data_IF_754201660849
#
_entry.id   IF_754201660849
#
_cell.length_a   1.000
_cell.length_b   1.000
_cell.length_c   1.000
_cell.angle_alpha   90.00
_cell.angle_beta   90.00
_cell.angle_gamma   90.00
#
_symmetry.space_group_name_H-M   'P 1'
#
loop_
_entity.id
_entity.type
_entity.pdbx_description
1 polymer ?
#
# COMPACT_ATOMS: atom_id res chain seq x y z
N UNK A 1 9.99 -3.17 4.65
CA UNK A 1 9.62 -2.54 3.47
C UNK A 1 10.65 -1.22 3.34
N UNK A 2 11.46 -1.05 3.49
CA UNK A 2 12.31 -0.07 4.19
C UNK A 2 13.62 0.11 3.25
N UNK A 3 15.30 0.41 3.41
CA UNK A 3 16.21 0.29 2.90
C UNK A 3 16.71 -0.79 1.57
N UNK A 4 15.80 -1.94 2.28
CA UNK A 4 16.17 -3.19 1.58
C UNK A 4 15.70 -2.82 -0.39
N UNK A 5 14.41 -2.36 -0.48
CA UNK A 5 13.87 -1.71 -1.74
C UNK A 5 14.00 -0.59 -2.07
N UNK A 6 15.14 0.17 -1.27
CA UNK A 6 15.19 1.15 -2.29
C UNK A 6 16.96 0.78 -3.04
N UNK A 7 17.17 0.08 -2.46
CA UNK A 7 18.51 -0.46 -3.01
C UNK A 7 18.44 -1.18 -3.98
N UNK A 8 17.45 -2.13 -4.34
CA UNK A 8 16.78 -2.89 -5.65
C UNK A 8 16.64 -2.01 -5.94
N UNK A 9 15.70 -1.01 -5.96
CA UNK A 9 15.05 -0.22 -7.23
C UNK A 9 16.17 0.46 -7.42
N UNK A 10 17.66 0.68 -6.93
CA UNK A 10 18.39 1.55 -7.69
C UNK A 10 19.43 1.05 -8.48
N UNK A 11 19.32 -0.26 -7.81
CA UNK A 11 20.63 -1.47 -8.53
C UNK A 11 19.94 -1.46 -9.67
N UNK A 12 18.48 -1.81 -10.26
CA UNK A 12 17.90 -2.07 -11.66
C UNK A 12 18.04 -0.69 -12.28
N UNK A 13 17.77 0.22 -11.51
CA UNK A 13 17.62 1.53 -12.73
C UNK A 13 19.14 1.88 -12.99
N UNK A 14 20.03 1.91 -12.71
CA UNK A 14 21.16 1.66 -12.95
C UNK A 14 21.46 0.99 -14.50
N UNK A 15 20.97 -0.30 -14.34
CA UNK A 15 21.47 -1.34 -15.30
C UNK A 15 20.52 -1.32 -16.53
N UNK A 16 19.28 -0.77 -16.27
CA UNK A 16 18.45 -0.73 -17.43
C UNK A 16 18.43 1.23 -18.03
N UNK A 17 18.24 0.75 -19.44
CA UNK A 17 18.52 1.92 -20.18
C UNK A 17 17.10 2.24 -21.45
N UNK A 18 15.96 1.48 -21.06
CA UNK A 18 14.66 1.71 -21.53
C UNK A 18 13.66 2.72 -20.93
N UNK A 19 13.65 3.09 -19.65
CA UNK A 19 12.69 4.09 -19.36
C UNK A 19 13.48 4.98 -18.20
N UNK A 20 13.18 5.95 -17.87
CA UNK A 20 13.19 7.02 -16.82
C UNK A 20 12.83 6.65 -15.51
N UNK A 21 13.37 6.72 -14.15
CA UNK A 21 13.29 6.17 -13.04
C UNK A 21 13.10 7.06 -12.28
N UNK A 22 11.99 7.20 -11.29
CA UNK A 22 12.07 7.55 -10.28
C UNK A 22 11.48 6.84 -8.82
N UNK A 23 12.69 7.26 -7.97
CA UNK A 23 12.48 6.01 -6.67
C UNK A 23 12.27 7.20 -5.86
N UNK A 24 11.46 6.85 -5.28
CA UNK A 24 11.17 7.71 -3.95
C UNK A 24 11.58 6.56 -2.63
N UNK A 25 12.72 8.16 -1.88
CA UNK A 25 13.61 7.83 -0.93
C UNK A 25 12.82 8.41 0.27
N UNK A 26 12.05 7.68 1.62
CA UNK A 26 11.95 8.06 2.63
C UNK A 26 12.71 9.11 3.32
N UNK A 27 12.29 10.55 3.61
CA UNK A 27 13.25 11.07 4.04
C UNK A 27 13.68 11.23 5.92
N UNK A 28 12.35 9.73 6.64
CA UNK A 28 12.87 9.66 7.62
C UNK A 28 13.30 8.45 8.39
N UNK A 29 14.34 7.62 9.29
CA UNK A 29 14.37 6.35 9.20
C UNK A 29 13.67 5.78 8.71
N UNK A 30 14.82 4.52 8.46
CA UNK A 30 13.89 3.68 7.36
C UNK A 30 14.14 2.40 8.39
N UNK A 31 12.84 1.27 8.20
CA UNK A 31 13.16 0.65 9.60
C UNK A 31 13.37 -0.87 8.02
N UNK A 32 14.64 -1.97 8.22
CA UNK A 32 14.81 -2.53 7.85
C UNK A 32 14.13 -4.07 8.54
N UNK A 33 14.11 -4.98 7.33
CA UNK A 33 13.61 -6.27 7.70
C UNK A 33 14.60 -7.52 8.34
N UNK A 34 15.71 -7.36 7.59
CA UNK A 34 17.23 -8.26 7.40
C UNK A 34 17.00 -9.10 6.45
N UNK A 35 15.73 -9.19 6.07
CA UNK A 35 16.14 -9.76 4.71
C UNK A 35 16.40 -9.70 3.31
N UNK A 36 17.19 -10.38 2.76
CA UNK A 36 17.89 -10.55 1.62
C UNK A 36 17.13 -9.69 0.60
N UNK A 37 17.90 -8.81 -0.05
CA UNK A 37 17.09 -7.90 -1.41
C UNK A 37 17.25 -9.17 -2.63
N UNK A 38 16.07 -9.23 -2.98
CA UNK A 38 15.29 -10.19 -4.22
C UNK A 38 16.28 -9.25 -5.14
N UNK A 39 17.09 -9.85 -6.17
CA UNK A 39 17.02 -9.40 -7.49
C UNK A 39 16.92 -9.58 -8.43
N UNK A 40 15.46 -9.96 -8.42
CA UNK A 40 14.27 -10.17 -9.60
C UNK A 40 13.73 -9.20 -10.48
N UNK A 41 14.22 -8.46 -11.05
CA UNK A 41 13.04 -7.17 -12.11
C UNK A 41 12.64 -7.65 -13.24
N UNK A 42 12.49 -9.02 -13.32
CA UNK A 42 12.01 -9.27 -14.30
C UNK A 42 10.67 -9.24 -14.95
N UNK A 43 9.70 -8.64 -13.92
CA UNK A 43 8.44 -8.66 -13.80
C UNK A 43 8.01 -7.24 -13.07
N UNK A 44 7.92 -6.56 -13.92
CA UNK A 44 7.43 -5.00 -13.43
C UNK A 44 6.27 -4.89 -12.74
N UNK A 45 5.23 -4.20 -12.45
CA UNK A 45 4.17 -3.96 -11.66
C UNK A 45 3.65 -5.12 -11.48
N UNK A 46 4.57 -6.25 -10.48
CA UNK A 46 4.11 -7.25 -9.74
C UNK A 46 4.05 -7.17 -8.23
N UNK A 47 3.43 -7.38 -7.73
CA UNK A 47 2.99 -6.76 -5.99
C UNK A 47 3.24 -8.30 -5.32
N UNK A 48 3.91 -7.94 -4.21
CA UNK A 48 4.26 -9.19 -3.62
C UNK A 48 3.13 -9.36 -2.32
N UNK A 49 2.36 -10.11 -2.20
CA UNK A 49 1.83 -11.29 -1.11
C UNK A 49 2.71 -11.30 0.20
N UNK A 50 2.61 -10.72 1.30
CA UNK A 50 3.49 -11.10 1.89
C UNK A 50 2.91 -12.03 3.41
N UNK A 51 1.18 -11.69 3.31
CA UNK A 51 0.51 -12.66 4.25
C UNK A 51 -0.96 -12.74 3.19
N UNK A 52 -1.09 -13.90 3.65
CA UNK A 52 -2.17 -14.65 3.19
C UNK A 52 -3.28 -14.74 4.18
N UNK A 53 -4.78 -14.18 3.37
CA UNK A 53 -5.61 -14.20 4.51
C UNK A 53 -6.93 -14.08 3.42
N UNK A 54 -8.17 -13.67 4.44
CA UNK A 54 -9.62 -13.74 3.11
C UNK A 54 -10.68 -12.26 3.33
N UNK A 55 -11.53 -12.10 2.44
CA UNK A 55 -12.13 -11.00 2.88
C UNK A 55 -12.09 -9.83 2.90
N UNK A 56 -10.19 -9.28 3.39
CA UNK A 56 -10.28 -7.71 3.48
C UNK A 56 -8.91 -8.15 3.16
N UNK A 57 -8.49 -7.11 1.77
CA UNK A 57 -7.22 -6.97 1.47
C UNK A 57 -6.72 -5.65 1.95
N UNK A 58 -5.49 -5.52 2.26
CA UNK A 58 -4.31 -4.31 2.34
C UNK A 58 -3.35 -4.06 1.63
N UNK A 59 -3.24 -3.11 0.78
CA UNK A 59 -2.37 -2.91 -0.18
C UNK A 59 -1.54 -1.67 0.32
N UNK A 60 -0.08 -1.98 1.02
CA UNK A 60 0.44 -0.90 2.03
C UNK A 60 1.66 0.11 0.90
N UNK A 61 1.41 0.69 0.41
CA UNK A 61 2.33 1.74 -0.89
C UNK A 61 3.30 2.14 0.55
N UNK A 62 5.04 1.63 -0.09
CA UNK A 62 6.23 2.64 0.70
C UNK A 62 6.04 2.75 2.11
N UNK A 63 6.26 3.89 2.69
CA UNK A 63 6.48 3.67 4.04
C UNK A 63 4.88 3.51 5.07
N UNK A 64 4.09 3.34 4.11
CA UNK A 64 2.57 3.10 4.41
C UNK A 64 2.44 1.74 4.47
N UNK A 65 2.98 0.89 4.31
CA UNK A 65 3.50 -0.62 4.32
C UNK A 65 3.15 -1.15 5.79
N UNK A 66 4.20 0.01 6.93
CA UNK A 66 3.81 -0.57 8.18
C UNK A 66 2.59 -0.37 9.03
N UNK A 67 1.93 0.80 8.45
CA UNK A 67 0.51 1.12 8.95
C UNK A 67 -0.45 0.30 8.60
N UNK A 68 -0.25 -0.01 7.22
CA UNK A 68 -1.34 -1.43 6.37
C UNK A 68 -1.01 -2.44 7.61
N UNK A 69 -0.06 -3.14 7.90
CA UNK A 69 0.52 -3.91 8.87
C UNK A 69 -0.51 -4.09 10.00
N UNK A 70 -0.26 -2.91 10.95
CA UNK A 70 -0.41 -2.43 11.84
C UNK A 70 -2.12 -2.43 11.86
N UNK A 71 -2.93 -1.83 10.93
CA UNK A 71 -4.16 -1.59 11.01
C UNK A 71 -4.84 -3.20 10.57
N UNK A 72 -4.08 -3.79 10.11
CA UNK A 72 -4.62 -5.28 9.38
C UNK A 72 -4.46 -6.38 10.56
N UNK A 73 -3.33 -6.05 11.51
CA UNK A 73 -3.68 -6.69 12.78
C UNK A 73 -4.66 -5.97 13.66
N UNK A 74 -4.99 -5.42 13.75
CA UNK A 74 -6.33 -4.55 14.53
C UNK A 74 -7.57 -5.16 13.71
N UNK A 75 -7.46 -5.33 12.61
CA UNK A 75 -8.75 -5.41 11.98
C UNK A 75 -8.87 -7.13 12.08
N UNK A 76 -7.93 -7.96 12.44
CA UNK A 76 -8.04 -9.36 12.75
C UNK A 76 -8.40 -9.40 13.99
N UNK A 77 -7.35 -9.06 15.29
CA UNK A 77 -8.18 -8.47 16.43
C UNK A 77 -9.82 -8.47 16.69
N UNK A 78 -9.95 -7.59 15.90
CA UNK A 78 -11.52 -7.01 16.47
C UNK A 78 -12.90 -7.61 15.37
N UNK A 79 -12.31 -8.65 14.45
CA UNK A 79 -12.83 -9.25 13.46
C UNK A 79 -13.25 -10.67 13.52
N UNK A 80 -12.04 -11.03 13.88
CA UNK A 80 -11.61 -12.46 13.28
C UNK A 80 -11.18 -12.74 12.20
N UNK A 81 -11.02 -11.74 11.06
CA UNK A 81 -11.07 -12.27 9.62
C UNK A 81 -9.09 -11.83 10.00
N UNK A 82 -8.82 -12.59 9.36
CA UNK A 82 -7.19 -12.59 8.89
C UNK A 82 -7.21 -11.66 7.28
N UNK A 83 -6.81 -10.38 7.56
CA UNK A 83 -6.16 -9.38 6.41
C UNK A 83 -5.13 -9.98 5.46
N UNK A 84 -5.31 -10.23 3.87
CA UNK A 84 -4.10 -10.20 3.19
C UNK A 84 -3.37 -9.38 3.21
N UNK A 85 -2.28 -9.52 3.50
CA UNK A 85 -1.29 -7.99 3.11
C UNK A 85 -0.36 -8.40 1.76
N UNK A 86 0.07 -6.86 1.53
CA UNK A 86 0.23 -6.96 0.27
C UNK A 86 1.00 -5.39 -0.06
N UNK A 87 2.23 -6.02 -0.24
CA UNK A 87 3.24 -5.21 -0.89
C UNK A 87 3.05 -4.48 -2.28
N UNK A 88 2.53 -3.59 -2.74
CA UNK A 88 2.62 -3.05 -4.38
C UNK A 88 4.20 -3.44 -4.91
N UNK A 89 5.10 -3.21 -4.67
CA UNK A 89 6.14 -2.86 -5.16
C UNK A 89 6.58 -1.58 -5.69
N UNK A 90 6.08 -1.54 -6.87
CA UNK A 90 5.62 -0.47 -7.41
C UNK A 90 4.24 0.77 -7.70
N UNK A 91 4.33 1.62 -7.93
CA UNK A 91 3.03 2.47 -8.23
C UNK A 91 2.98 2.91 -9.29
N UNK A 92 3.70 2.90 -10.02
CA UNK A 92 3.56 3.51 -11.78
C UNK A 92 2.30 2.67 -12.32
N UNK A 93 2.06 1.21 -12.04
CA UNK A 93 1.33 0.49 -12.53
C UNK A 93 0.40 -0.21 -11.99
N UNK A 94 -0.31 -1.76 -12.04
CA UNK A 94 -0.92 -2.66 -11.41
C UNK A 94 -0.68 -3.81 -11.83
N UNK A 95 -0.60 -4.70 -10.50
CA UNK A 95 -0.72 -6.09 -10.95
C UNK A 95 -2.26 -6.99 -11.12
N UNK A 96 -2.83 -6.31 -12.58
CA UNK A 96 -4.40 -6.56 -12.74
C UNK A 96 -4.29 -8.41 -12.06
N UNK A 97 -3.57 -8.99 -12.59
CA UNK A 97 -3.94 -10.54 -12.22
C UNK A 97 -4.33 -10.86 -10.76
N UNK A 98 -2.87 -10.50 -9.93
CA UNK A 98 -3.69 -10.31 -8.46
C UNK A 98 -4.83 -9.43 -7.92
N UNK A 99 -4.89 -8.62 -9.03
CA UNK A 99 -6.48 -7.63 -8.20
C UNK A 99 -7.38 -8.52 -8.53
N UNK A 100 -7.41 -9.65 -9.92
CA UNK A 100 -8.38 -10.38 -10.18
C UNK A 100 -8.75 -11.52 -9.87
N UNK A 101 -7.40 -12.07 -8.74
CA UNK A 101 -7.65 -12.89 -7.81
C UNK A 101 -8.07 -12.60 -6.71
N UNK A 102 -7.91 -11.52 -6.38
CA UNK A 102 -8.42 -10.91 -4.99
C UNK A 102 -10.48 -11.09 -5.01
N UNK A 103 -10.88 -10.86 -6.15
CA UNK A 103 -12.33 -10.95 -6.33
C UNK A 103 -12.93 -12.02 -5.75
N UNK A 104 -12.32 -13.62 -5.84
CA UNK A 104 -12.65 -14.36 -5.41
C UNK A 104 -12.80 -15.34 -3.79
N UNK A 105 -12.21 -14.20 -3.34
CA UNK A 105 -12.57 -14.39 -2.00
C UNK A 105 -12.15 -13.24 -1.05
N UNK A 106 -12.07 -11.90 -1.36
CA UNK A 106 -12.20 -10.82 -1.05
C UNK A 106 -13.38 -10.17 -0.91
N UNK A 107 -13.93 -9.22 -0.30
CA UNK A 107 -15.02 -8.05 -0.53
C UNK A 107 -14.53 -6.82 -0.26
N UNK A 108 -13.54 -6.41 0.64
CA UNK A 108 -12.77 -5.36 0.93
C UNK A 108 -11.36 -5.10 0.29
N UNK A 109 -11.05 -3.84 -0.17
CA UNK A 109 -9.54 -3.65 -0.43
C UNK A 109 -9.23 -2.46 -0.06
N UNK A 110 -8.05 -2.55 0.54
CA UNK A 110 -8.06 -1.18 1.38
C UNK A 110 -6.64 -0.73 0.49
N UNK A 111 -6.68 0.59 0.53
CA UNK A 111 -5.10 1.01 -0.17
C UNK A 111 -4.53 1.85 0.82
N UNK A 112 -3.24 2.38 1.10
CA UNK A 112 -2.60 3.37 1.63
C UNK A 112 -1.76 3.54 0.69
N UNK A 113 -1.53 5.17 0.53
CA UNK A 113 -0.54 5.41 0.18
C UNK A 113 0.02 6.62 0.53
N UNK A 114 1.50 7.30 0.45
CA UNK A 114 2.10 7.80 1.18
C UNK A 114 2.43 9.30 0.18
N UNK A 115 0.97 9.81 -0.24
CA UNK A 115 0.60 10.62 -1.30
C UNK A 115 -0.68 11.23 -1.14
N UNK A 116 -1.48 12.17 -2.20
CA UNK A 116 -2.45 12.45 -1.80
C UNK A 116 -3.65 11.66 -2.89
N UNK A 117 -4.41 11.61 -2.11
CA UNK A 117 -5.64 10.76 -2.62
C UNK A 117 -5.98 10.84 -4.60
N UNK A 118 -6.30 12.24 -4.70
CA UNK A 118 -6.48 12.44 -5.92
C UNK A 118 -5.46 12.46 -6.90
N UNK A 119 -5.60 11.35 -8.10
CA UNK A 119 -4.88 11.19 -8.75
C UNK A 119 -4.08 10.17 -8.33
N UNK A 120 -3.72 9.39 -7.39
CA UNK A 120 -3.54 8.70 -6.10
C UNK A 120 -3.37 7.13 -6.93
N UNK A 121 -2.47 6.11 -6.13
CA UNK A 121 -2.39 5.08 -6.30
C UNK A 121 -4.01 4.11 -5.85
N UNK A 122 -4.42 4.40 -4.98
CA UNK A 122 -5.59 4.16 -4.52
C UNK A 122 -6.57 4.54 -5.57
N UNK A 123 -6.71 5.58 -5.68
CA UNK A 123 -7.64 5.96 -7.05
C UNK A 123 -7.67 5.21 -7.90
N UNK A 124 -6.53 4.41 -8.71
CA UNK A 124 -6.39 3.57 -9.82
C UNK A 124 -7.40 2.47 -9.42
N UNK A 125 -6.71 1.92 -8.23
CA UNK A 125 -7.50 0.58 -7.41
C UNK A 125 -8.97 0.24 -7.50
N UNK A 126 -9.65 1.86 -6.78
CA UNK A 126 -10.55 2.39 -7.08
C UNK A 126 -11.30 2.19 -8.39
N UNK A 127 -10.54 2.81 -9.34
CA UNK A 127 -10.95 2.59 -11.08
C UNK A 127 -10.74 1.20 -11.54
N UNK A 128 -10.44 0.30 -10.84
CA UNK A 128 -10.14 -1.20 -11.58
C UNK A 128 -11.28 -1.95 -10.73
N UNK A 129 -11.84 -1.39 -9.77
CA UNK A 129 -12.64 -2.30 -9.30
C UNK A 129 -13.90 -1.83 -9.60
N UNK A 130 -13.96 -0.93 -10.27
CA UNK A 130 -15.59 0.15 -10.44
C UNK A 130 -16.76 -0.39 -11.10
N UNK A 131 -16.64 -1.85 -11.79
CA UNK A 131 -17.79 -2.43 -12.60
C UNK A 131 -17.84 -3.56 -11.21
N UNK A 132 -17.56 -4.04 -10.06
CA UNK A 132 -17.91 -5.36 -9.56
C UNK A 132 -17.98 -4.41 -8.32
N UNK A 133 -18.44 -5.76 -7.41
CA UNK A 133 -18.70 -5.57 -6.02
C UNK A 133 -18.03 -5.19 -4.92
N UNK A 134 -16.71 -5.35 -5.20
CA UNK A 134 -15.16 -4.86 -4.56
C UNK A 134 -15.80 -3.55 -4.20
N UNK A 135 -15.66 -3.72 -2.53
CA UNK A 135 -15.46 -2.08 -1.60
C UNK A 135 -13.98 -1.63 -1.60
N UNK A 136 -13.95 -0.12 -1.89
CA UNK A 136 -12.28 0.00 -1.85
C UNK A 136 -12.18 1.26 -1.21
N UNK A 137 -11.62 1.13 -0.16
CA UNK A 137 -11.19 2.35 0.97
C UNK A 137 -10.02 2.48 0.94
N UNK A 138 -9.59 3.99 0.27
CA UNK A 138 -8.69 4.49 -0.63
C UNK A 138 -8.15 5.21 0.97
N UNK A 139 -7.16 5.39 1.58
CA UNK A 139 -6.41 6.17 2.51
C UNK A 139 -5.01 6.81 2.35
N UNK A 140 -4.67 8.02 2.28
CA UNK A 140 -3.90 9.04 1.93
C UNK A 140 -4.43 10.36 2.39
N UNK A 141 -3.53 11.31 1.56
CA UNK A 141 -3.50 12.64 2.23
C UNK A 141 -4.58 13.42 1.19
N UNK A 142 -5.31 14.45 2.06
CA UNK A 142 -6.01 15.05 1.13
C UNK A 142 -5.32 16.09 0.48
N UNK A 143 -5.86 16.29 -0.68
CA UNK A 143 -4.94 17.39 -1.50
C UNK A 143 -4.80 19.01 -0.80
N UNK A 144 -3.99 19.50 0.33
CA UNK A 144 -3.80 20.66 0.99
C UNK A 144 -2.39 20.95 1.10
N UNK A 145 -2.07 22.03 0.74
CA UNK A 145 -0.54 22.79 0.94
C UNK A 145 -0.17 22.62 2.60
N UNK A 146 0.49 21.31 3.02
CA UNK A 146 0.59 21.47 4.70
C UNK A 146 2.19 22.35 4.96
N UNK A 147 2.09 23.53 5.83
CA UNK A 147 2.59 24.77 5.92
C UNK A 147 2.94 24.34 7.73
N UNK A 148 4.38 23.95 8.31
CA UNK A 148 4.26 24.18 9.62
C UNK A 148 3.85 23.22 10.44
N UNK A 149 3.15 21.86 9.85
CA UNK A 149 2.51 20.92 10.97
C UNK A 149 2.87 20.19 11.94
N UNK A 150 2.47 19.51 12.63
CA UNK A 150 2.49 18.47 13.42
C UNK A 150 2.32 16.56 12.50
N UNK A 151 2.72 15.98 11.94
CA UNK A 151 2.81 15.15 11.27
C UNK A 151 1.75 14.21 12.19
N UNK A 152 1.70 13.57 13.39
CA UNK A 152 0.73 13.03 14.07
C UNK A 152 -0.89 13.37 13.79
N UNK A 153 -0.82 14.93 14.41
CA UNK A 153 -1.89 15.11 13.75
C UNK A 153 -2.67 15.39 12.57
N UNK A 154 -1.65 15.87 11.48
CA UNK A 154 -1.96 15.72 9.77
C UNK A 154 -2.80 14.08 9.59
N UNK A 155 -1.84 12.73 10.52
CA UNK A 155 -2.39 11.66 9.69
C UNK A 155 -3.35 11.33 10.29
N UNK A 156 -3.98 11.51 11.60
CA UNK A 156 -5.12 11.41 12.31
C UNK A 156 -6.21 12.45 11.64
N UNK A 157 -6.18 13.85 11.12
CA UNK A 157 -6.89 14.28 10.35
C UNK A 157 -7.41 13.83 9.40
N UNK A 158 -6.11 12.73 8.77
CA UNK A 158 -6.65 11.79 7.04
C UNK A 158 -7.12 10.51 7.61
N UNK A 159 -7.59 10.10 9.03
CA UNK A 159 -7.60 9.32 9.13
C UNK A 159 -6.36 7.95 8.89
N UNK A 160 -5.37 8.53 8.78
CA UNK A 160 -3.97 7.59 8.60
C UNK A 160 -3.72 6.96 9.84
N UNK A 161 -4.60 6.66 10.75
CA UNK A 161 -4.15 5.68 12.01
C UNK A 161 -4.92 4.25 11.53
N UNK A 162 -3.88 3.86 12.43
CA UNK A 162 -4.52 2.15 13.01
C UNK A 162 -5.62 1.42 13.18
N UNK A 163 -5.80 2.61 14.26
CA UNK A 163 -7.28 2.30 14.80
C UNK A 163 -8.53 2.77 14.07
N UNK A 164 -8.43 4.04 13.56
CA UNK A 164 -9.30 4.70 12.51
C UNK A 164 -9.76 4.04 11.62
N UNK A 165 -8.73 3.36 10.61
CA UNK A 165 -8.66 2.22 9.66
C UNK A 165 -9.40 0.93 10.02
N UNK A 166 -9.20 0.44 11.20
CA UNK A 166 -10.15 -0.77 11.94
C UNK A 166 -11.31 -0.72 11.86
N UNK A 167 -11.66 0.53 12.57
CA UNK A 167 -12.86 1.14 13.07
C UNK A 167 -13.68 1.38 11.47
N UNK A 168 -13.29 1.69 10.43
CA UNK A 168 -13.93 2.27 8.89
C UNK A 168 -14.15 1.15 8.58
N UNK A 169 -13.42 -0.13 8.47
CA UNK A 169 -13.38 -1.31 7.77
C UNK A 169 -14.96 -2.15 8.44
N UNK A 170 -15.17 -1.51 9.98
CA UNK A 170 -16.66 -1.67 11.14
C UNK A 170 -18.03 -1.64 10.14
N UNK A 171 -18.03 -0.39 9.41
CA UNK A 171 -18.69 0.26 8.98
C UNK A 171 -19.42 0.19 7.27
N UNK A 172 -18.55 -0.78 6.76
CA UNK A 172 -18.80 -1.53 5.98
C UNK A 172 -19.20 -2.77 5.18
#
# INVERSE_FOLDING_TARGET
VGSEMCIRDSDWSVEQTEHPVAIKLPGAAMVSDGKAVTKNFSQLNKYEVTKKGSKIAVIGAGTFYQLGTDAAALIEEQTGVAPTIINPLYVSGMDEELLNDLKKDHDIVITLEDGYLEGGFGQRIAGFYGDSDMKVLNYGLKKFFYDRYDVNEVLKENHLTAEQIAEDVKKV
#
